data_IF_640187267506
#
_entry.id   IF_640187267506
#
_cell.length_a   1.000
_cell.length_b   1.000
_cell.length_c   1.000
_cell.angle_alpha   90.00
_cell.angle_beta   90.00
_cell.angle_gamma   90.00
#
_symmetry.space_group_name_H-M   'P 1'
#
loop_
_entity.id
_entity.type
_entity.pdbx_description
1 polymer ?
#
# COMPACT_ATOMS: atom_id res chain seq x y z
N UNK A 1 -14.73 -0.77 -4.67
CA UNK A 1 -14.06 -1.44 -3.58
C UNK A 1 -12.99 -0.90 -2.32
N UNK A 2 -13.55 -0.90 -1.56
CA UNK A 2 -12.95 -0.60 -0.08
C UNK A 2 -11.41 -1.21 0.28
N UNK A 3 -10.71 -1.07 -0.40
CA UNK A 3 -9.13 -1.93 -0.19
C UNK A 3 -8.46 -1.12 0.90
N UNK A 4 -8.97 -1.01 2.02
CA UNK A 4 -8.90 0.24 3.14
C UNK A 4 -7.53 -0.98 3.91
N UNK A 5 -7.27 -2.33 3.62
CA UNK A 5 -6.57 -3.23 4.43
C UNK A 5 -5.44 -3.67 3.71
N UNK A 6 -5.61 -3.81 2.41
CA UNK A 6 -4.46 -4.60 1.52
C UNK A 6 -3.10 -4.41 1.77
N UNK A 7 -2.18 -5.47 1.64
CA UNK A 7 -0.65 -5.05 1.79
C UNK A 7 0.23 -4.54 0.59
N UNK A 8 -1.00 -4.52 -0.59
CA UNK A 8 -0.47 -4.11 -1.56
C UNK A 8 -1.51 -3.37 -2.90
N UNK A 9 -0.99 -2.88 -3.84
CA UNK A 9 -1.90 -1.74 -4.62
C UNK A 9 -1.96 -2.43 -6.08
N UNK A 10 -3.00 -2.22 -6.62
CA UNK A 10 -3.51 -2.77 -8.16
C UNK A 10 -2.92 -1.57 -8.71
N UNK A 11 -2.02 -1.07 -8.48
CA UNK A 11 -1.42 -0.09 -9.64
C UNK A 11 -0.58 -0.68 -10.51
N UNK A 12 -0.26 -0.02 -11.63
CA UNK A 12 0.69 -0.74 -12.71
C UNK A 12 1.98 -0.03 -12.33
N UNK A 13 2.18 0.66 -11.69
CA UNK A 13 3.71 0.96 -11.59
C UNK A 13 4.08 1.05 -10.05
N UNK A 14 5.05 1.06 -9.48
CA UNK A 14 5.72 0.93 -8.31
C UNK A 14 4.99 2.29 -7.82
N UNK A 15 5.35 1.75 -6.30
CA UNK A 15 4.16 2.69 -5.68
C UNK A 15 4.86 4.10 -5.01
N UNK A 16 6.15 3.91 -4.71
CA UNK A 16 6.68 5.34 -4.95
C UNK A 16 7.46 5.79 -6.04
N UNK A 17 7.29 5.04 -7.65
CA UNK A 17 7.17 6.06 -9.00
C UNK A 17 5.67 6.91 -8.75
N UNK A 18 4.26 6.01 -8.73
CA UNK A 18 3.28 6.86 -8.39
C UNK A 18 3.24 8.05 -7.30
N UNK A 19 3.35 7.88 -5.97
CA UNK A 19 3.51 8.80 -5.21
C UNK A 19 4.44 9.93 -5.71
N UNK A 20 5.36 10.16 -6.25
CA UNK A 20 6.48 10.92 -6.91
C UNK A 20 5.75 11.47 -8.02
N UNK A 21 5.28 11.07 -8.80
CA UNK A 21 4.08 11.73 -10.35
C UNK A 21 2.91 12.53 -9.55
N UNK A 22 1.86 11.35 -8.49
CA UNK A 22 0.54 12.02 -8.25
C UNK A 22 0.80 12.84 -7.07
N UNK A 23 2.35 12.74 -6.15
CA UNK A 23 2.29 14.02 -4.87
C UNK A 23 3.77 14.57 -4.64
N UNK A 24 3.95 15.13 -5.97
CA UNK A 24 4.97 15.64 -5.84
C UNK A 24 6.06 16.92 -4.78
N UNK A 25 5.13 16.93 -3.67
CA UNK A 25 5.28 17.64 -2.75
C UNK A 25 5.18 16.66 -1.21
N UNK A 26 4.53 15.70 -1.48
CA UNK A 26 4.52 14.63 -0.38
C UNK A 26 5.88 14.09 0.28
N UNK A 27 6.63 14.35 1.19
CA UNK A 27 7.48 13.75 1.87
C UNK A 27 7.08 12.15 2.49
N UNK A 28 7.68 11.33 1.61
CA UNK A 28 7.29 9.72 1.66
C UNK A 28 8.23 9.21 3.14
N UNK A 29 7.47 9.29 3.76
CA UNK A 29 8.13 8.88 5.28
C UNK A 29 8.53 7.51 5.88
N UNK A 30 8.50 6.60 4.87
CA UNK A 30 9.44 5.20 5.34
C UNK A 30 8.93 4.36 3.83
N UNK A 31 9.52 3.65 3.40
CA UNK A 31 10.23 2.71 2.28
C UNK A 31 8.81 2.46 1.53
N UNK A 32 8.75 3.13 0.60
CA UNK A 32 7.32 2.52 -0.32
C UNK A 32 8.09 1.45 -0.86
N UNK A 33 8.45 0.24 -0.89
CA UNK A 33 8.96 -0.87 -2.01
C UNK A 33 8.13 -1.30 -2.69
N UNK A 34 8.46 -1.49 -4.21
CA UNK A 34 7.75 -2.44 -5.18
C UNK A 34 6.12 -1.78 -5.28
N UNK A 35 5.21 -2.97 -5.09
CA UNK A 35 3.74 -2.20 -5.06
C UNK A 35 2.97 -2.33 -3.59
N UNK A 36 4.17 -2.10 -2.58
CA UNK A 36 3.08 -2.06 -1.45
C UNK A 36 2.37 -0.70 -1.23
N UNK A 37 1.25 -0.96 -0.47
CA UNK A 37 0.11 0.19 0.13
C UNK A 37 0.65 1.81 0.15
N UNK A 38 0.06 2.57 -0.49
CA UNK A 38 0.22 4.31 0.07
C UNK A 38 -0.32 4.12 1.17
N UNK A 39 -1.22 3.24 1.90
CA UNK A 39 -2.02 3.30 3.58
C UNK A 39 -1.20 2.48 4.42
N UNK A 40 -0.36 2.87 5.43
CA UNK A 40 0.17 2.20 6.16
C UNK A 40 -1.12 1.29 7.15
N UNK A 41 -1.46 0.24 7.60
CA UNK A 41 -1.82 -0.64 8.30
C UNK A 41 -0.83 -0.78 9.89
N UNK A 42 -0.05 -0.51 9.70
CA UNK A 42 1.23 -0.77 10.89
C UNK A 42 0.40 -0.46 12.62
N UNK A 43 -0.34 0.52 12.30
CA UNK A 43 -1.29 0.76 13.52
C UNK A 43 -2.10 -0.45 13.85
N UNK A 44 -3.20 -0.85 13.13
CA UNK A 44 -3.86 -2.23 13.19
C UNK A 44 -3.15 -3.11 13.60
N UNK A 45 -2.26 -3.54 12.85
CA UNK A 45 -1.47 -4.52 13.46
C UNK A 45 -0.87 -4.53 15.12
N UNK A 46 -0.27 -3.09 15.19
CA UNK A 46 -0.29 -2.85 16.81
C UNK A 46 -0.86 -2.88 17.78
N UNK A 47 -2.48 -2.54 17.21
CA UNK A 47 -3.35 -2.07 18.64
C UNK A 47 -3.88 -3.82 18.37
N UNK A 48 -4.85 -4.57 17.64
CA UNK A 48 -5.39 -5.58 16.71
C UNK A 48 -5.05 -6.45 16.74
N UNK A 49 -4.01 -6.90 15.99
CA UNK A 49 -2.57 -7.86 15.78
C UNK A 49 -3.54 -7.87 14.17
N UNK A 50 -3.90 -6.93 13.40
CA UNK A 50 -3.78 -7.46 12.06
C UNK A 50 -3.28 -7.43 11.28
N UNK A 51 -3.23 -8.88 10.42
CA UNK A 51 -2.01 -9.37 9.62
C UNK A 51 -3.13 -9.46 7.99
N UNK A 52 -2.92 -8.95 7.05
CA UNK A 52 -3.79 -9.07 5.96
C UNK A 52 -3.35 -10.36 5.34
N UNK A 53 -4.47 -10.96 4.31
CA UNK A 53 -4.38 -12.31 4.53
C UNK A 53 -4.30 -12.19 2.99
N UNK A 54 -4.96 -11.25 2.44
CA UNK A 54 -5.19 -10.80 0.88
C UNK A 54 -4.56 -10.07 0.20
N UNK A 55 -3.79 -10.00 -0.42
CA UNK A 55 -3.80 -8.53 -2.01
C UNK A 55 -4.40 -8.23 -2.88
N UNK A 56 -4.42 -7.00 -3.52
CA UNK A 56 -4.82 -6.46 -4.62
C UNK A 56 -4.51 -7.10 -5.84
N UNK A 57 -3.43 -7.39 -5.71
CA UNK A 57 -2.56 -8.89 -6.53
C UNK A 57 -2.67 -10.17 -6.82
N UNK A 58 -3.44 -10.94 -5.65
CA UNK A 58 -3.50 -12.34 -5.34
C UNK A 58 -4.90 -12.46 -6.41
N UNK A 59 -5.37 -11.67 -6.84
CA UNK A 59 -6.39 -11.45 -7.55
C UNK A 59 -6.28 -11.16 -9.26
N UNK A 60 -5.20 -10.88 -9.73
CA UNK A 60 -4.83 -11.22 -10.66
C UNK A 60 -4.77 -12.55 -11.16
N UNK A 61 -5.07 -13.16 -12.67
CA UNK A 61 -4.75 -13.78 -12.98
C UNK A 61 -3.51 -14.24 -13.66
#
# INVERSE_FOLDING_TARGET
>A
MLFAAAPDTYLDLPSLDYARQAFPQATVRQGLEGFGSLISSRRAEQVIGFVPTFGCRDAQP
#
